data_IF_902246585765
#
_entry.id   IF_902246585765
#
_cell.length_a   1.000
_cell.length_b   1.000
_cell.length_c   1.000
_cell.angle_alpha   90.00
_cell.angle_beta   90.00
_cell.angle_gamma   90.00
#
_symmetry.space_group_name_H-M   'P 1'
#
loop_
_entity.id
_entity.type
_entity.pdbx_description
1 polymer ?
#
# COMPACT_ATOMS: atom_id res chain seq x y z
N UNK A 1 29.35 -46.88 -14.55
CA UNK A 1 28.39 -46.53 -14.10
C UNK A 1 28.22 -45.72 -12.85
N UNK A 2 29.42 -45.40 -12.07
CA UNK A 2 29.46 -44.02 -11.16
C UNK A 2 29.35 -42.75 -12.05
N UNK A 3 29.89 -42.58 -13.12
CA UNK A 3 29.67 -41.40 -14.13
C UNK A 3 28.73 -40.94 -14.53
N UNK A 4 27.48 -42.36 -14.69
CA UNK A 4 26.16 -42.03 -15.18
C UNK A 4 24.91 -41.39 -14.46
N UNK A 5 25.25 -41.95 -12.90
CA UNK A 5 24.91 -41.38 -12.14
C UNK A 5 25.07 -39.93 -11.59
N UNK A 6 26.43 -39.42 -11.61
CA UNK A 6 27.05 -37.94 -11.31
C UNK A 6 26.80 -37.44 -12.32
N UNK A 7 26.47 -37.71 -13.93
CA UNK A 7 25.75 -36.82 -14.92
C UNK A 7 24.31 -36.52 -14.35
N UNK A 8 23.52 -37.38 -14.15
CA UNK A 8 22.10 -37.39 -13.91
C UNK A 8 21.63 -36.54 -12.57
N UNK A 9 22.61 -36.48 -11.46
CA UNK A 9 22.85 -35.53 -10.22
C UNK A 9 22.60 -34.63 -10.88
N UNK A 10 24.05 -34.02 -11.73
CA UNK A 10 23.92 -32.98 -12.47
C UNK A 10 23.27 -31.79 -13.36
N UNK A 11 22.37 -33.00 -13.64
CA UNK A 11 21.26 -32.06 -14.92
C UNK A 11 20.10 -32.00 -14.10
N UNK A 12 19.70 -32.77 -13.24
CA UNK A 12 18.81 -32.41 -11.78
C UNK A 12 18.96 -31.38 -11.28
N UNK A 13 20.13 -30.87 -10.91
CA UNK A 13 20.49 -30.03 -10.01
C UNK A 13 20.43 -28.82 -11.37
N UNK A 14 20.73 -28.22 -12.17
CA UNK A 14 20.84 -27.85 -13.38
C UNK A 14 19.08 -26.97 -13.48
N UNK A 15 18.51 -27.79 -13.80
CA UNK A 15 16.90 -28.08 -13.85
C UNK A 15 16.07 -27.75 -12.81
N UNK A 16 16.58 -27.83 -11.48
CA UNK A 16 15.86 -27.19 -10.64
C UNK A 16 16.75 -25.49 -10.18
N UNK A 17 18.03 -25.50 -10.54
CA UNK A 17 18.39 -23.89 -10.23
C UNK A 17 17.66 -23.20 -11.47
N UNK A 18 17.43 -23.84 -12.64
CA UNK A 18 16.77 -23.05 -13.87
C UNK A 18 15.15 -22.15 -13.27
N UNK A 19 14.53 -23.42 -12.86
CA UNK A 19 13.12 -23.06 -12.42
C UNK A 19 12.88 -22.54 -11.28
N UNK A 20 13.87 -22.13 -9.86
CA UNK A 20 13.78 -21.31 -9.09
C UNK A 20 13.45 -19.97 -9.02
N UNK A 21 13.88 -19.04 -10.22
CA UNK A 21 13.36 -17.94 -10.35
C UNK A 21 12.27 -17.75 -10.88
N UNK A 22 11.63 -18.48 -11.21
CA UNK A 22 9.95 -18.85 -11.65
C UNK A 22 9.19 -18.40 -10.47
N UNK A 23 9.33 -19.25 -9.26
CA UNK A 23 8.67 -19.14 -8.31
C UNK A 23 8.75 -18.60 -7.11
N UNK A 24 9.78 -17.42 -7.20
CA UNK A 24 9.53 -16.14 -6.42
C UNK A 24 8.51 -16.26 -5.52
N UNK A 25 7.76 -16.39 -4.70
CA UNK A 25 6.34 -15.64 -4.76
C UNK A 25 7.06 -13.51 -4.70
N UNK A 26 6.24 -12.94 -5.63
CA UNK A 26 6.24 -11.91 -5.61
C UNK A 26 5.66 -10.75 -4.54
N UNK A 27 6.15 -10.90 -3.29
CA UNK A 27 5.50 -10.65 -2.23
C UNK A 27 5.40 -8.70 -2.60
N UNK A 28 5.73 -8.39 -3.25
CA UNK A 28 6.36 -7.04 -3.44
C UNK A 28 5.18 -5.72 -3.83
N UNK A 29 3.96 -6.82 -3.95
CA UNK A 29 2.54 -5.25 -4.33
C UNK A 29 2.10 -5.27 -2.98
N UNK A 30 1.73 -5.74 -2.13
CA UNK A 30 0.96 -5.47 -0.72
C UNK A 30 1.14 -4.79 0.52
N UNK A 31 2.89 -4.58 0.19
CA UNK A 31 3.88 -3.60 1.22
C UNK A 31 3.73 -2.12 0.59
N UNK A 32 3.57 -1.91 -0.69
CA UNK A 32 3.38 -0.64 -1.39
C UNK A 32 1.90 -0.15 -1.23
N UNK A 33 1.06 -0.41 -1.10
CA UNK A 33 -0.11 -0.41 -0.77
C UNK A 33 -0.49 0.28 0.49
N UNK A 34 -0.33 -0.68 1.50
CA UNK A 34 0.56 -0.31 3.04
C UNK A 34 0.47 0.65 3.51
N UNK A 35 2.20 1.37 2.98
CA UNK A 35 2.62 2.46 3.14
C UNK A 35 2.16 3.49 2.72
N UNK A 36 1.58 3.52 1.20
CA UNK A 36 0.90 4.46 0.65
C UNK A 36 -0.82 5.10 1.40
N UNK A 37 -1.38 4.12 1.62
CA UNK A 37 -2.42 4.22 2.98
C UNK A 37 -2.23 4.97 4.01
N UNK A 38 -1.15 4.61 4.82
CA UNK A 38 -0.60 4.90 6.10
C UNK A 38 0.33 6.79 5.78
N UNK A 39 0.45 6.74 5.09
CA UNK A 39 1.06 8.43 4.11
C UNK A 39 -0.40 8.82 3.81
N UNK A 40 -1.72 9.21 3.03
CA UNK A 40 -3.01 9.34 2.74
C UNK A 40 -3.44 9.57 4.06
N UNK A 41 -3.79 8.52 5.25
CA UNK A 41 -4.53 8.10 6.08
C UNK A 41 -3.43 9.78 6.88
N UNK A 42 -2.18 9.82 7.47
CA UNK A 42 -1.25 10.91 8.21
C UNK A 42 -2.15 12.64 7.47
N UNK A 43 -1.74 12.48 6.23
CA UNK A 43 -2.13 14.16 5.45
C UNK A 43 -3.36 14.44 5.97
N UNK A 44 -4.74 13.87 5.88
CA UNK A 44 -5.84 13.59 6.17
C UNK A 44 -5.95 13.77 7.40
N UNK A 45 -5.46 13.57 8.44
CA UNK A 45 -4.94 13.95 9.64
C UNK A 45 -4.80 15.20 10.35
N UNK A 46 -3.90 15.54 9.48
CA UNK A 46 -3.22 16.91 9.34
C UNK A 46 -3.62 17.99 8.80
N UNK A 47 -4.58 17.71 7.69
CA UNK A 47 -5.62 18.47 7.28
C UNK A 47 -6.90 18.86 7.99
N UNK A 48 -7.79 17.81 9.04
CA UNK A 48 -8.46 17.95 10.05
C UNK A 48 -8.17 19.00 11.22
N UNK A 49 -7.01 18.43 11.15
CA UNK A 49 -6.08 19.46 12.27
C UNK A 49 -6.06 20.74 11.76
N UNK A 50 -5.67 21.01 11.14
CA UNK A 50 -5.19 22.37 10.65
C UNK A 50 -6.61 23.25 10.57
N UNK A 51 -7.59 22.66 9.73
CA UNK A 51 -9.28 23.08 9.74
C UNK A 51 -9.97 23.13 10.93
N UNK A 52 -9.68 22.55 12.32
CA UNK A 52 -9.72 22.62 13.64
C UNK A 52 -8.99 23.89 14.24
N UNK A 53 -8.25 24.32 13.66
CA UNK A 53 -7.21 25.48 14.44
C UNK A 53 -8.10 26.64 13.71
N UNK A 54 -8.19 26.59 11.95
CA UNK A 54 -8.47 27.27 11.21
C UNK A 54 -9.99 28.02 12.04
N UNK A 55 -10.64 26.77 12.47
CA UNK A 55 -12.05 27.09 13.14
C UNK A 55 -11.93 27.81 14.42
N UNK A 56 -11.11 26.87 15.57
CA UNK A 56 -10.49 27.68 16.82
C UNK A 56 -10.21 29.39 16.76
N UNK A 57 -9.31 29.80 15.48
CA UNK A 57 -8.77 30.71 14.99
C UNK A 57 -9.49 31.86 14.64
N UNK A 58 -11.16 31.73 13.85
CA UNK A 58 -11.48 32.16 13.67
C UNK A 58 -11.86 32.69 11.93
N UNK A 59 -10.75 31.85 11.46
CA UNK A 59 -10.71 32.00 10.31
C UNK A 59 -11.78 31.37 9.13
N UNK A 60 -12.25 30.35 9.69
CA UNK A 60 -13.02 29.59 9.12
C UNK A 60 -14.60 29.62 9.80
N UNK A 61 -15.69 29.80 9.19
CA UNK A 61 -17.09 29.74 9.65
C UNK A 61 -17.32 28.18 10.09
N UNK A 62 -18.48 27.79 11.09
CA UNK A 62 -19.12 26.94 11.53
C UNK A 62 -19.72 25.94 10.53
N UNK A 63 -20.04 26.93 9.25
CA UNK A 63 -20.51 26.20 7.97
C UNK A 63 -19.71 25.75 6.96
N UNK A 64 -18.55 26.68 6.82
CA UNK A 64 -17.38 26.24 6.11
C UNK A 64 -16.43 24.76 6.82
N UNK A 65 -16.59 24.55 8.53
CA UNK A 65 -16.07 23.78 8.70
C UNK A 65 -16.70 22.59 8.77
N UNK A 66 -17.75 22.30 9.04
CA UNK A 66 -18.89 21.24 8.70
C UNK A 66 -18.78 20.60 6.98
N UNK A 67 -18.91 21.31 6.30
CA UNK A 67 -18.17 21.58 4.44
C UNK A 67 -17.68 20.76 4.17
N UNK A 68 -16.16 21.40 5.18
CA UNK A 68 -15.17 20.81 4.34
C UNK A 68 -14.45 19.39 5.35
N UNK A 69 -15.21 19.49 6.30
CA UNK A 69 -14.90 18.24 7.06
C UNK A 69 -15.61 17.07 6.54
N UNK A 70 -16.67 17.30 6.07
CA UNK A 70 -18.09 16.29 4.84
C UNK A 70 -16.73 15.59 3.87
N UNK A 71 -16.73 16.58 3.14
CA UNK A 71 -15.78 16.77 2.11
C UNK A 71 -13.95 15.86 2.30
N UNK A 72 -13.50 15.99 3.63
CA UNK A 72 -12.40 15.78 3.99
C UNK A 72 -12.99 14.27 4.37
N UNK A 73 -14.08 13.48 4.83
CA UNK A 73 -14.26 12.51 5.30
C UNK A 73 -14.51 11.35 3.87
N UNK A 74 -15.51 11.90 3.11
CA UNK A 74 -16.10 11.56 1.86
C UNK A 74 -14.45 11.12 1.38
N UNK A 75 -13.43 12.35 0.41
CA UNK A 75 -12.58 11.66 -0.06
C UNK A 75 -11.56 10.80 0.92
N UNK A 76 -11.67 10.69 2.11
CA UNK A 76 -10.46 9.46 2.68
C UNK A 76 -11.34 8.24 2.83
N UNK A 77 -12.83 8.24 2.92
CA UNK A 77 -13.75 7.07 2.41
C UNK A 77 -13.82 6.48 1.01
N UNK A 78 -13.41 7.38 0.40
CA UNK A 78 -13.08 7.30 -1.26
C UNK A 78 -11.86 6.54 -1.07
N UNK A 79 -11.41 7.48 -0.99
CA UNK A 79 -9.39 6.63 -1.16
C UNK A 79 -9.55 5.08 -0.13
N UNK A 80 -10.17 4.69 0.62
CA UNK A 80 -10.43 3.97 1.29
C UNK A 80 -10.90 2.58 0.39
N UNK A 81 -12.51 2.94 -0.37
CA UNK A 81 -12.49 2.00 -0.94
C UNK A 81 -12.08 1.78 -2.32
N UNK A 82 -11.21 2.45 -2.75
CA UNK A 82 -10.16 2.44 -4.28
C UNK A 82 -8.95 1.57 -4.07
N UNK A 83 -8.93 1.46 -2.44
CA UNK A 83 -7.51 0.62 -2.00
C UNK A 83 -8.33 -0.59 -1.48
N UNK A 84 -9.29 -0.79 -1.20
CA UNK A 84 -9.79 -2.51 -1.16
C UNK A 84 -10.17 -3.10 -2.34
N UNK A 85 -10.10 -2.20 -3.45
CA UNK A 85 -10.91 -2.59 -4.56
C UNK A 85 -9.58 -2.71 -5.40
N UNK A 86 -8.21 -2.74 -4.95
CA UNK A 86 -6.96 -3.13 -5.52
C UNK A 86 -6.03 -4.04 -4.98
#
# INVERSE_FOLDING_TARGET
MLFSILALCFSIGVALWLIAPHFAPTHGTRDRGQSVLMADKHLFKEQLRELELDFETGKTTENQYHQTKEELTHKLAKVLEQLERS
#
